data_IF_950874746350
#
_entry.id   IF_950874746350
#
_cell.length_a   1.000
_cell.length_b   1.000
_cell.length_c   1.000
_cell.angle_alpha   90.00
_cell.angle_beta   90.00
_cell.angle_gamma   90.00
#
_symmetry.space_group_name_H-M   'P 1'
#
loop_
_entity.id
_entity.type
_entity.pdbx_description
1 polymer ?
#
# COMPACT_ATOMS: atom_id res chain seq x y z
N UNK A 1 -62.84 -55.64 -1.99
CA UNK A 1 -62.64 -55.25 -0.83
C UNK A 1 -60.69 -55.09 -1.11
N UNK A 2 -60.71 -52.99 -1.12
CA UNK A 2 -59.68 -52.85 -1.49
C UNK A 2 -59.50 -51.62 -0.47
N UNK A 3 -58.14 -51.64 0.63
CA UNK A 3 -57.62 -50.94 1.59
C UNK A 3 -57.51 -49.75 0.65
N UNK A 4 -58.17 -48.53 1.32
CA UNK A 4 -57.23 -47.17 1.14
C UNK A 4 -56.30 -47.13 2.37
N UNK A 5 -55.00 -47.12 1.61
CA UNK A 5 -54.12 -46.05 2.75
C UNK A 5 -53.92 -44.53 2.54
N UNK A 6 -54.14 -44.19 4.16
CA UNK A 6 -54.15 -42.98 4.18
C UNK A 6 -52.43 -42.37 3.95
N UNK A 7 -52.85 -41.31 3.12
CA UNK A 7 -51.61 -40.20 2.84
C UNK A 7 -51.27 -39.88 4.14
N UNK A 8 -49.90 -39.82 4.33
CA UNK A 8 -49.30 -39.63 5.35
C UNK A 8 -48.69 -37.64 4.94
N UNK A 9 -49.99 -37.37 5.48
CA UNK A 9 -49.13 -35.35 5.79
C UNK A 9 -47.97 -35.04 5.63
N UNK A 10 -47.19 -34.19 4.52
CA UNK A 10 -45.91 -33.88 4.68
C UNK A 10 -45.19 -32.97 5.84
N UNK A 11 -44.13 -32.86 6.49
CA UNK A 11 -44.30 -32.02 7.58
C UNK A 11 -44.35 -30.47 7.12
N UNK A 12 -45.01 -29.95 7.31
CA UNK A 12 -44.60 -28.22 7.19
C UNK A 12 -43.39 -27.42 7.54
N UNK A 13 -43.02 -26.85 6.19
CA UNK A 13 -42.22 -26.06 6.64
C UNK A 13 -42.02 -25.01 7.74
N UNK A 14 -40.92 -25.70 8.82
CA UNK A 14 -40.30 -24.84 9.69
C UNK A 14 -39.43 -24.06 9.00
N UNK A 15 -40.20 -22.77 8.68
CA UNK A 15 -38.89 -21.85 7.92
C UNK A 15 -37.93 -21.38 8.95
N UNK A 16 -36.72 -21.85 8.89
CA UNK A 16 -35.42 -21.47 9.83
C UNK A 16 -35.27 -20.31 10.19
N UNK A 17 -36.12 -19.97 11.45
CA UNK A 17 -35.90 -19.04 12.88
C UNK A 17 -34.12 -18.60 12.68
N UNK A 18 -33.61 -19.32 12.37
CA UNK A 18 -32.06 -18.79 12.48
C UNK A 18 -31.53 -18.16 11.96
N UNK A 19 -31.76 -18.06 10.66
CA UNK A 19 -31.08 -17.10 9.09
C UNK A 19 -31.74 -15.40 9.58
N UNK A 20 -32.68 -14.95 10.27
CA UNK A 20 -33.29 -13.97 10.77
C UNK A 20 -32.75 -13.33 12.19
N UNK A 21 -32.03 -14.30 12.98
CA UNK A 21 -31.36 -14.07 13.75
C UNK A 21 -29.34 -13.44 13.43
N UNK A 22 -29.31 -14.00 12.80
CA UNK A 22 -27.86 -14.24 11.94
C UNK A 22 -28.09 -13.01 11.29
N UNK A 23 -28.66 -12.48 10.35
CA UNK A 23 -29.23 -11.20 9.14
C UNK A 23 -29.15 -10.37 10.33
N UNK A 24 -29.77 -10.04 11.57
CA UNK A 24 -29.57 -8.88 12.11
C UNK A 24 -28.41 -8.31 13.38
N UNK A 25 -27.69 -9.40 13.83
CA UNK A 25 -25.77 -9.09 14.40
C UNK A 25 -25.14 -9.13 13.14
N UNK A 26 -25.75 -9.63 11.85
CA UNK A 26 -24.41 -9.24 10.49
C UNK A 26 -24.80 -7.35 10.51
N UNK A 27 -25.92 -6.96 10.61
CA UNK A 27 -26.30 -5.72 10.83
C UNK A 27 -26.17 -4.74 11.54
N UNK A 28 -26.12 -5.46 13.32
CA UNK A 28 -25.47 -4.82 14.17
C UNK A 28 -23.60 -4.60 14.00
N UNK A 29 -23.15 -5.73 14.01
CA UNK A 29 -21.85 -5.56 14.20
C UNK A 29 -21.44 -4.80 12.55
N UNK A 30 -21.87 -4.45 11.34
CA UNK A 30 -21.50 -3.80 10.31
C UNK A 30 -21.95 -2.37 10.85
N UNK A 31 -23.11 -1.92 11.46
CA UNK A 31 -23.66 -0.61 11.98
C UNK A 31 -22.72 -0.03 13.14
N UNK A 32 -22.08 -0.79 14.16
CA UNK A 32 -20.86 -1.14 15.04
C UNK A 32 -19.51 -0.56 14.46
N UNK A 33 -19.23 -1.42 13.07
CA UNK A 33 -17.68 -0.86 12.56
C UNK A 33 -18.34 0.52 12.01
N UNK A 34 -19.31 0.76 11.46
CA UNK A 34 -19.04 1.76 10.24
C UNK A 34 -18.71 2.87 11.89
N UNK A 35 -19.94 3.27 12.75
CA UNK A 35 -19.92 3.99 13.76
C UNK A 35 -18.23 3.96 13.79
N UNK A 36 -17.63 3.26 14.67
CA UNK A 36 -16.30 2.75 14.79
C UNK A 36 -15.16 4.00 14.08
N UNK A 37 -15.30 3.80 12.84
CA UNK A 37 -15.09 4.50 11.65
C UNK A 37 -15.41 5.56 11.25
N UNK A 38 -16.54 5.85 10.92
CA UNK A 38 -17.14 7.33 10.70
C UNK A 38 -16.60 8.25 11.89
N UNK A 39 -16.83 7.92 12.93
CA UNK A 39 -17.67 8.90 14.12
C UNK A 39 -16.10 9.70 13.97
N UNK A 40 -14.76 9.36 14.09
CA UNK A 40 -13.75 9.80 14.22
C UNK A 40 -13.51 11.08 12.97
N UNK A 41 -13.52 10.43 11.72
CA UNK A 41 -13.80 11.12 10.48
C UNK A 41 -14.52 12.18 10.51
N UNK A 42 -16.02 12.00 10.73
CA UNK A 42 -17.12 13.07 10.78
C UNK A 42 -16.34 14.63 12.22
N UNK A 43 -16.16 13.97 13.76
CA UNK A 43 -15.90 14.52 14.15
C UNK A 43 -14.13 15.34 14.23
N UNK A 44 -13.84 15.00 12.85
CA UNK A 44 -12.54 15.71 12.37
C UNK A 44 -12.94 16.70 11.59
N UNK A 45 -13.95 16.41 10.30
CA UNK A 45 -14.27 17.01 9.95
C UNK A 45 -15.52 18.41 10.85
N UNK A 46 -15.89 18.12 11.22
CA UNK A 46 -16.80 19.17 12.00
C UNK A 46 -15.85 20.18 12.89
N UNK A 47 -14.36 19.50 13.38
CA UNK A 47 -13.05 20.48 13.97
C UNK A 47 -12.81 21.45 12.97
N UNK A 48 -12.37 20.74 11.36
CA UNK A 48 -11.84 21.78 10.58
C UNK A 48 -12.79 22.59 9.87
N UNK A 49 -14.09 22.52 10.15
CA UNK A 49 -15.22 23.70 9.57
C UNK A 49 -15.96 24.58 10.87
N UNK A 50 -15.48 24.26 12.15
CA UNK A 50 -16.44 24.47 13.20
C UNK A 50 -15.12 25.51 14.11
N UNK A 51 -14.90 26.55 13.81
CA UNK A 51 -14.20 27.56 14.96
C UNK A 51 -14.95 28.53 16.07
N UNK A 52 -14.74 28.60 17.48
CA UNK A 52 -15.42 28.94 18.29
C UNK A 52 -15.29 30.70 18.00
N UNK A 53 -14.43 31.39 17.39
CA UNK A 53 -14.31 32.42 17.29
C UNK A 53 -14.87 32.84 16.15
N UNK A 54 -15.29 32.36 15.09
CA UNK A 54 -15.44 32.38 13.59
C UNK A 54 -17.14 31.65 13.43
N UNK A 55 -17.31 30.70 13.82
CA UNK A 55 -18.62 29.80 13.43
C UNK A 55 -18.33 28.94 12.58
N UNK A 56 -19.08 28.47 11.73
CA UNK A 56 -18.82 27.63 10.21
C UNK A 56 -18.01 28.16 9.77
N UNK A 57 -16.90 27.87 8.99
CA UNK A 57 -15.98 28.70 8.13
C UNK A 57 -15.36 27.09 7.17
N UNK A 58 -15.37 27.37 5.99
CA UNK A 58 -14.61 26.30 5.05
C UNK A 58 -13.14 26.75 4.92
N UNK A 59 -12.46 28.24 5.06
CA UNK A 59 -11.39 28.58 4.92
C UNK A 59 -10.31 27.80 5.48
N UNK A 60 -10.08 27.10 5.91
CA UNK A 60 -8.93 25.78 6.00
C UNK A 60 -8.42 25.61 4.63
N UNK A 61 -9.15 25.06 3.80
CA UNK A 61 -9.43 24.22 2.77
C UNK A 61 -9.19 25.08 1.17
N UNK A 62 -9.17 26.15 1.18
CA UNK A 62 -8.20 27.27 0.26
C UNK A 62 -7.17 27.24 0.74
N UNK A 63 -7.05 27.35 1.21
CA UNK A 63 -5.43 27.19 2.41
C UNK A 63 -4.29 26.60 2.16
N UNK A 64 -4.68 25.40 1.84
CA UNK A 64 -4.18 23.77 1.78
C UNK A 64 -2.86 24.38 0.36
N UNK A 65 -3.56 24.73 -0.70
CA UNK A 65 -2.62 25.08 -1.70
C UNK A 65 -2.05 26.02 -1.39
N UNK A 66 -2.11 27.67 -1.15
CA UNK A 66 -1.35 28.15 -0.19
C UNK A 66 -0.30 28.07 0.84
N UNK A 67 -0.45 26.58 1.93
CA UNK A 67 0.28 26.72 2.30
C UNK A 67 2.00 26.40 1.97
N UNK A 68 2.97 27.07 2.90
CA UNK A 68 4.13 26.97 2.12
C UNK A 68 4.74 25.62 2.76
N UNK A 69 5.36 25.05 2.04
CA UNK A 69 5.93 23.52 1.51
C UNK A 69 4.98 22.46 1.42
N UNK A 70 3.27 22.55 0.95
CA UNK A 70 2.25 21.76 0.70
C UNK A 70 3.08 21.28 -0.58
N UNK A 71 2.88 22.21 -1.73
CA UNK A 71 3.50 21.48 -2.50
C UNK A 71 4.93 20.85 -3.10
N UNK A 72 5.77 20.95 -2.56
CA UNK A 72 7.04 20.39 -2.35
C UNK A 72 7.23 19.13 -1.59
N UNK A 73 6.38 18.90 -0.59
CA UNK A 73 6.44 18.18 0.50
C UNK A 73 5.65 16.60 -0.41
N UNK A 74 4.87 17.13 -0.80
CA UNK A 74 3.79 16.48 -1.69
C UNK A 74 4.47 15.66 -2.81
N UNK A 75 5.31 16.38 -3.88
CA UNK A 75 5.93 16.07 -4.69
C UNK A 75 7.23 15.48 -4.47
N UNK A 76 7.70 15.35 -3.46
CA UNK A 76 8.82 14.37 -3.02
C UNK A 76 7.88 13.35 -2.76
N UNK A 77 6.70 13.23 -1.68
CA UNK A 77 6.61 11.70 -1.22
C UNK A 77 5.80 11.23 -2.43
N UNK A 78 5.11 11.78 -3.50
CA UNK A 78 4.92 11.09 -4.69
C UNK A 78 6.05 10.06 -5.36
N UNK A 79 7.13 11.07 -5.82
CA UNK A 79 8.08 11.20 -6.18
C UNK A 79 9.30 9.62 -5.95
N UNK A 80 8.84 9.71 -4.16
CA UNK A 80 9.18 8.97 -3.54
C UNK A 80 8.96 7.36 -3.83
N UNK A 81 7.49 7.61 -3.57
CA UNK A 81 6.49 6.59 -3.58
C UNK A 81 6.76 5.88 -4.78
N UNK A 82 6.70 6.69 -6.45
CA UNK A 82 6.75 6.29 -7.34
C UNK A 82 8.27 5.38 -7.32
N UNK A 83 9.44 5.76 -7.07
CA UNK A 83 10.30 5.19 -7.10
C UNK A 83 10.74 3.97 -6.41
N UNK A 84 10.08 4.11 -4.98
CA UNK A 84 10.01 2.53 -4.47
C UNK A 84 8.91 1.80 -5.34
N UNK A 85 8.04 1.92 -5.61
CA UNK A 85 7.32 1.17 -6.16
C UNK A 85 8.09 0.62 -7.48
N UNK A 86 8.67 0.88 -8.82
CA UNK A 86 9.79 0.72 -9.52
C UNK A 86 10.84 -0.04 -9.01
N UNK A 87 11.18 0.48 -8.24
CA UNK A 87 12.25 -0.36 -6.97
C UNK A 87 11.87 -1.87 -6.42
N UNK A 88 11.07 -1.68 -5.59
CA UNK A 88 10.13 -2.85 -5.16
C UNK A 88 9.80 -3.97 -6.11
N UNK A 89 8.97 -3.50 -7.30
CA UNK A 89 8.56 -4.19 -7.88
C UNK A 89 9.71 -4.76 -9.04
N UNK A 90 10.53 -4.39 -9.57
CA UNK A 90 11.45 -4.19 -9.88
C UNK A 90 13.11 -5.32 -9.87
N UNK A 91 12.75 -5.08 -8.30
CA UNK A 91 13.53 -6.57 -7.92
C UNK A 91 13.00 -7.65 -7.34
N UNK A 92 11.56 -7.05 -6.63
CA UNK A 92 10.41 -8.82 -6.27
C UNK A 92 10.28 -9.44 -7.65
N UNK A 93 10.07 -8.99 -8.39
CA UNK A 93 9.15 -9.76 -9.47
C UNK A 93 9.87 -10.47 -10.18
N UNK A 94 11.26 -10.39 -10.47
CA UNK A 94 12.42 -11.36 -11.06
C UNK A 94 12.91 -12.00 -10.06
N UNK A 95 12.97 -12.01 -8.99
CA UNK A 95 12.89 -12.62 -7.85
C UNK A 95 12.37 -13.82 -7.63
N UNK A 96 11.09 -13.65 -7.54
CA UNK A 96 10.24 -14.18 -7.58
C UNK A 96 10.18 -15.34 -8.56
N UNK A 97 10.15 -15.25 -9.74
CA UNK A 97 10.27 -15.62 -11.03
C UNK A 97 11.12 -16.21 -10.87
N UNK A 98 12.74 -16.57 -11.04
CA UNK A 98 13.50 -16.94 -10.73
C UNK A 98 13.50 -18.14 -10.10
N UNK A 99 13.21 -17.97 -8.84
CA UNK A 99 13.26 -18.87 -7.64
C UNK A 99 12.33 -20.10 -8.03
N UNK A 100 10.73 -19.21 -8.70
CA UNK A 100 9.71 -20.06 -8.93
C UNK A 100 10.21 -21.38 -10.52
N UNK A 101 10.71 -20.50 -11.41
CA UNK A 101 11.06 -21.39 -12.56
C UNK A 101 12.89 -22.36 -12.32
N UNK A 102 13.76 -22.08 -11.53
CA UNK A 102 14.82 -22.26 -11.67
C UNK A 102 15.35 -22.74 -10.48
N UNK A 103 14.41 -22.30 -8.92
CA UNK A 103 15.32 -22.56 -7.96
C UNK A 103 14.22 -23.14 -6.73
N UNK A 104 13.02 -23.97 -6.88
CA UNK A 104 11.80 -24.12 -6.06
C UNK A 104 11.97 -24.03 -4.62
N UNK A 105 13.35 -24.75 -4.45
CA UNK A 105 13.82 -24.45 -2.88
C UNK A 105 14.14 -23.60 -1.81
N UNK A 106 14.76 -22.50 -3.01
CA UNK A 106 14.94 -21.39 -2.08
C UNK A 106 13.60 -20.54 -1.88
N UNK A 107 12.45 -20.76 -2.29
CA UNK A 107 10.63 -20.21 -2.00
C UNK A 107 11.08 -19.80 -0.78
N UNK A 108 10.89 -20.65 0.09
CA UNK A 108 10.87 -20.33 1.97
C UNK A 108 12.21 -19.31 2.23
N UNK A 109 13.34 -19.36 1.55
CA UNK A 109 14.24 -18.62 2.25
C UNK A 109 13.76 -16.96 1.55
N UNK A 110 13.14 -16.78 0.26
CA UNK A 110 13.05 -15.76 -0.35
C UNK A 110 11.44 -15.11 0.73
N UNK A 111 10.76 -15.85 0.96
CA UNK A 111 9.27 -15.43 2.02
C UNK A 111 9.77 -14.78 3.12
N UNK A 112 10.61 -15.39 3.64
CA UNK A 112 11.42 -15.43 4.94
C UNK A 112 11.57 -13.93 5.03
N UNK A 113 12.89 -13.74 3.57
CA UNK A 113 13.92 -12.39 3.65
C UNK A 113 12.26 -11.04 3.45
N UNK A 114 11.87 -11.34 2.74
CA UNK A 114 10.34 -10.42 1.86
C UNK A 114 10.16 -10.11 3.12
N UNK A 115 9.21 -11.24 4.26
CA UNK A 115 8.80 -10.88 5.37
C UNK A 115 9.24 -10.05 6.80
N UNK A 116 10.49 -10.12 6.50
CA UNK A 116 11.43 -10.01 7.94
C UNK A 116 11.46 -8.72 8.54
N UNK A 117 11.25 -7.81 7.52
CA UNK A 117 10.80 -6.23 7.83
C UNK A 117 9.85 -6.20 8.66
N UNK A 118 8.40 -6.93 8.42
CA UNK A 118 7.58 -6.74 9.50
C UNK A 118 7.67 -7.24 10.98
N UNK A 119 8.16 -7.29 11.20
CA UNK A 119 9.14 -8.20 12.56
C UNK A 119 9.76 -7.34 13.07
N UNK A 120 11.00 -6.41 12.28
CA UNK A 120 11.49 -5.23 12.88
C UNK A 120 10.61 -3.98 13.17
N UNK A 121 11.18 -3.20 14.27
CA UNK A 121 10.04 -1.82 14.41
C UNK A 121 10.63 -0.80 13.69
N UNK A 122 10.06 -0.01 12.87
CA UNK A 122 10.48 1.03 12.40
C UNK A 122 11.60 1.85 12.64
N UNK A 123 11.28 2.45 14.74
CA UNK A 123 12.04 3.13 15.19
C UNK A 123 14.03 2.30 15.03
N UNK A 124 13.86 0.76 15.59
CA UNK A 124 14.94 0.13 15.54
C UNK A 124 15.70 0.34 14.19
N UNK A 125 15.08 0.38 13.26
CA UNK A 125 15.54 0.11 11.64
C UNK A 125 15.86 0.91 11.42
N UNK A 126 15.45 2.04 11.63
CA UNK A 126 15.71 3.60 10.94
C UNK A 126 17.01 4.18 12.19
N UNK A 127 17.31 3.29 13.25
CA UNK A 127 18.16 3.78 14.17
C UNK A 127 19.29 3.09 13.38
N UNK A 128 19.22 2.09 13.26
CA UNK A 128 20.46 1.64 12.21
C UNK A 128 20.60 2.04 10.87
N UNK A 129 20.13 2.23 10.10
CA UNK A 129 20.06 3.33 8.95
C UNK A 129 20.91 4.58 9.84
N UNK A 130 20.32 5.02 10.50
CA UNK A 130 20.83 6.49 10.57
C UNK A 130 22.33 6.61 11.37
N UNK A 131 22.77 5.14 12.28
CA UNK A 131 23.89 4.63 12.79
C UNK A 131 25.14 4.79 11.70
N UNK A 132 24.59 3.96 10.72
CA UNK A 132 25.55 3.68 9.35
C UNK A 132 25.63 4.51 8.67
N UNK A 133 24.89 6.23 8.52
CA UNK A 133 24.73 6.90 7.80
C UNK A 133 26.15 8.43 8.73
N UNK A 134 25.75 7.80 9.98
CA UNK A 134 26.93 9.19 10.86
C UNK A 134 27.98 8.50 10.90
N UNK A 135 28.32 6.99 11.15
CA UNK A 135 29.65 6.44 11.12
C UNK A 135 30.41 6.03 9.36
N UNK A 136 29.69 6.44 8.66
CA UNK A 136 29.90 5.86 7.05
C UNK A 136 31.20 6.89 6.75
N UNK A 137 30.58 8.51 7.29
CA UNK A 137 32.16 9.78 6.99
C UNK A 137 33.40 9.15 7.80
N UNK A 138 33.33 8.81 8.66
CA UNK A 138 34.53 8.32 9.04
C UNK A 138 35.20 7.11 8.45
N UNK A 139 34.69 6.23 8.68
CA UNK A 139 34.89 5.09 7.16
C UNK A 139 35.11 5.07 5.74
N UNK A 140 34.46 5.86 5.20
CA UNK A 140 34.67 6.29 3.76
C UNK A 140 35.05 7.42 2.97
N UNK A 141 35.24 8.32 4.29
CA UNK A 141 36.09 9.98 3.96
C UNK A 141 37.08 9.98 2.60
N UNK A 142 37.83 8.70 2.87
CA UNK A 142 39.11 8.59 1.92
C UNK A 142 39.16 7.41 0.76
N UNK A 143 37.54 6.85 0.65
CA UNK A 143 37.07 5.91 -0.24
C UNK A 143 36.16 7.00 -1.73
N UNK A 144 36.10 5.86 -2.99
CA UNK A 144 35.47 6.92 -3.54
C UNK A 144 33.77 6.54 -3.08
N UNK A 145 33.53 5.77 -2.02
CA UNK A 145 32.25 5.57 -1.70
C UNK A 145 31.28 7.16 -1.21
N UNK A 146 32.78 7.68 -0.63
CA UNK A 146 32.25 8.63 -0.04
C UNK A 146 30.79 9.60 -0.96
N UNK A 147 31.43 9.99 -2.07
CA UNK A 147 30.47 10.50 -3.06
C UNK A 147 29.24 9.93 -3.10
N UNK A 148 28.59 8.64 -3.34
CA UNK A 148 27.70 7.74 -3.25
C UNK A 148 27.17 7.82 -1.64
N UNK A 149 27.93 8.45 -0.94
CA UNK A 149 27.16 8.17 0.52
C UNK A 149 26.45 9.49 0.53
N UNK A 150 27.23 10.88 0.36
CA UNK A 150 26.50 12.19 0.30
C UNK A 150 25.09 12.22 -1.30
N UNK A 151 25.77 11.68 -2.01
CA UNK A 151 24.08 11.39 -3.52
C UNK A 151 22.93 11.26 -2.98
N UNK A 152 23.04 10.12 -1.69
CA UNK A 152 22.22 9.01 -1.33
C UNK A 152 21.14 9.73 -0.38
N UNK A 153 21.87 10.85 0.12
CA UNK A 153 21.33 11.56 1.71
C UNK A 153 20.89 12.68 0.87
N UNK A 154 20.86 13.34 -0.57
CA UNK A 154 20.55 14.60 -1.28
C UNK A 154 19.41 15.15 -0.58
N UNK A 155 18.32 16.39 -0.16
CA UNK A 155 17.58 16.77 0.29
C UNK A 155 16.47 16.58 -0.42
N UNK A 156 17.14 16.82 -2.08
CA UNK A 156 15.92 16.97 -2.72
C UNK A 156 14.99 15.81 -3.25
N UNK A 157 15.79 14.84 -3.29
CA UNK A 157 15.95 13.43 -3.45
C UNK A 157 16.24 12.24 -2.86
N UNK A 158 16.57 11.89 -1.36
CA UNK A 158 16.81 11.07 -0.48
C UNK A 158 16.73 9.79 -1.02
N UNK A 159 17.45 9.32 -1.48
CA UNK A 159 17.72 7.62 -2.39
C UNK A 159 17.39 7.06 -1.20
N UNK A 160 18.40 7.54 -0.08
CA UNK A 160 18.15 6.45 1.29
C UNK A 160 16.73 6.28 1.78
N UNK A 161 15.66 7.09 1.65
CA UNK A 161 14.41 6.89 2.00
C UNK A 161 14.14 6.13 1.03
N UNK A 162 14.27 6.06 -0.29
CA UNK A 162 13.64 5.08 -1.28
C UNK A 162 14.17 3.77 -1.03
N UNK A 163 14.99 3.90 -0.68
CA UNK A 163 15.93 2.24 0.10
C UNK A 163 15.40 1.65 1.16
N UNK A 164 15.26 2.42 2.04
CA UNK A 164 14.13 2.33 3.20
C UNK A 164 13.25 2.13 2.96
N UNK A 165 12.23 2.66 2.45
CA UNK A 165 10.61 1.93 1.59
C UNK A 165 10.49 0.94 1.12
N UNK A 166 11.68 0.41 0.35
CA UNK A 166 11.94 -0.47 -0.64
C UNK A 166 11.46 -1.35 0.64
N UNK A 167 12.56 -1.37 1.64
CA UNK A 167 12.66 -2.50 2.57
C UNK A 167 11.49 -2.80 3.11
N UNK A 168 10.68 -1.76 3.68
CA UNK A 168 9.55 -1.75 4.09
C UNK A 168 8.21 -2.01 3.22
N UNK A 169 8.30 -1.89 2.12
CA UNK A 169 7.32 -2.80 1.15
C UNK A 169 7.55 -3.59 0.55
N UNK A 170 8.47 -4.85 1.00
CA UNK A 170 8.39 -5.92 0.75
C UNK A 170 7.82 -6.86 0.71
N UNK A 171 7.14 -6.72 2.18
CA UNK A 171 6.31 -7.99 2.65
C UNK A 171 4.65 -8.06 1.83
N UNK A 172 4.11 -6.39 1.38
CA UNK A 172 3.48 -6.25 0.92
C UNK A 172 3.36 -6.75 -0.34
N UNK A 173 4.45 -6.11 -1.48
CA UNK A 173 4.37 -6.48 -2.63
C UNK A 173 5.16 -8.32 -2.87
N UNK A 174 5.80 -8.75 -1.93
CA UNK A 174 5.84 -9.95 -1.70
C UNK A 174 4.34 -10.93 -1.91
N UNK A 175 3.91 -10.17 -1.05
CA UNK A 175 1.65 -10.81 -0.79
C UNK A 175 1.22 -10.50 -2.25
N UNK A 176 1.39 -9.60 -2.45
CA UNK A 176 0.44 -9.14 -3.65
C UNK A 176 1.08 -10.19 -5.04
N UNK A 177 2.00 -9.88 -5.49
CA UNK A 177 3.19 -10.84 -6.38
C UNK A 177 2.93 -12.33 -6.51
N UNK A 178 2.92 -12.94 -5.39
CA UNK A 178 2.72 -14.31 -4.90
C UNK A 178 1.29 -14.51 -5.38
N UNK A 179 0.59 -14.00 -4.50
CA UNK A 179 -0.96 -14.32 -4.59
C UNK A 179 -1.36 -14.41 -6.66
N UNK A 180 -0.86 -13.03 -7.10
CA UNK A 180 -0.87 -13.02 -8.72
C UNK A 180 -0.09 -14.69 -9.44
N UNK A 181 0.65 -14.83 -9.07
CA UNK A 181 1.90 -15.47 -9.58
C UNK A 181 1.50 -17.28 -8.98
N UNK A 182 0.46 -17.32 -8.45
CA UNK A 182 0.02 -18.71 -7.78
C UNK A 182 -1.69 -18.74 -9.01
N UNK A 183 -2.07 -17.65 -9.10
CA UNK A 183 -3.25 -17.42 -9.68
C UNK A 183 -2.87 -17.84 -11.67
N UNK A 184 -2.03 -17.77 -12.02
CA UNK A 184 -1.81 -18.21 -13.31
C UNK A 184 -0.86 -19.78 -13.17
N UNK A 185 -1.09 -19.95 -14.34
CA UNK A 185 0.42 -21.31 -14.94
C UNK A 185 1.94 -20.17 -15.39
N UNK A 186 2.32 -20.04 -14.25
CA UNK A 186 3.72 -18.98 -15.10
C UNK A 186 4.59 -20.06 -15.97
N UNK A 187 4.92 -21.44 -15.50
CA UNK A 187 5.64 -21.97 -16.38
C UNK A 187 4.98 -22.42 -17.59
N UNK A 188 3.98 -22.88 -17.61
CA UNK A 188 3.14 -23.28 -19.40
C UNK A 188 3.37 -21.88 -19.75
N UNK A 189 2.93 -20.68 -19.45
CA UNK A 189 2.96 -19.05 -19.72
C UNK A 189 4.45 -19.01 -20.89
N UNK A 190 5.74 -19.36 -19.83
CA UNK A 190 7.16 -18.94 -20.12
C UNK A 190 7.59 -20.13 -21.27
N UNK A 191 7.50 -21.95 -21.34
CA UNK A 191 7.71 -22.74 -22.32
C UNK A 191 7.10 -22.08 -23.65
N UNK A 192 5.54 -22.04 -23.31
CA UNK A 192 5.29 -21.62 -24.71
C UNK A 192 5.52 -20.40 -25.31
N UNK A 193 5.98 -19.53 -24.73
CA UNK A 193 6.84 -18.14 -25.45
C UNK A 193 8.15 -18.49 -25.56
N UNK A 194 8.98 -19.03 -24.75
CA UNK A 194 10.31 -19.52 -25.08
C UNK A 194 10.24 -20.61 -26.29
N UNK A 195 9.15 -21.28 -26.50
CA UNK A 195 9.58 -22.43 -27.36
C UNK A 195 9.07 -21.50 -28.77
N UNK A 196 8.29 -20.65 -28.56
CA UNK A 196 8.30 -19.35 -29.92
C UNK A 196 9.60 -18.37 -30.43
N UNK A 197 10.60 -18.89 -29.70
CA UNK A 197 11.70 -17.99 -29.70
C UNK A 197 12.12 -16.61 -29.01
N UNK A 198 10.83 -16.42 -28.39
CA UNK A 198 10.54 -15.23 -27.37
C UNK A 198 11.89 -15.10 -26.17
N UNK A 199 12.30 -13.86 -26.58
CA UNK A 199 13.37 -13.36 -25.17
C UNK A 199 13.31 -13.43 -23.76
N UNK A 200 13.86 -13.15 -22.63
CA UNK A 200 13.64 -13.08 -21.29
C UNK A 200 12.58 -11.92 -20.82
N UNK A 201 12.95 -10.86 -21.82
CA UNK A 201 12.69 -9.07 -21.70
C UNK A 201 11.04 -9.29 -22.21
N UNK A 202 11.38 -9.91 -23.03
CA UNK A 202 9.90 -9.95 -24.00
C UNK A 202 8.71 -10.87 -23.52
N UNK A 203 9.44 -11.97 -22.69
CA UNK A 203 8.27 -12.86 -21.56
C UNK A 203 8.24 -12.14 -20.87
N UNK A 204 9.14 -11.75 -20.29
CA UNK A 204 8.62 -10.63 -18.67
C UNK A 204 7.13 -9.27 -19.02
N UNK A 205 7.72 -8.61 -19.94
CA UNK A 205 6.98 -7.34 -20.17
C UNK A 205 5.72 -7.61 -20.85
N UNK A 206 5.84 -8.38 -22.18
CA UNK A 206 4.99 -8.88 -22.67
C UNK A 206 3.50 -10.07 -22.39
N UNK A 207 4.20 -10.70 -21.55
CA UNK A 207 3.43 -12.61 -21.14
C UNK A 207 3.02 -12.15 -19.85
N UNK A 208 4.16 -12.04 -19.06
CA UNK A 208 3.93 -12.05 -17.80
C UNK A 208 3.17 -11.02 -17.06
N UNK A 209 4.13 -9.77 -16.88
CA UNK A 209 3.10 -8.36 -16.46
C UNK A 209 2.00 -7.93 -17.36
N UNK A 210 1.84 -8.41 -18.36
CA UNK A 210 -0.03 -8.09 -18.62
C UNK A 210 -0.63 -9.23 -17.98
N UNK A 211 -0.56 -10.27 -17.47
CA UNK A 211 -1.20 -11.50 -16.99
C UNK A 211 -1.41 -11.37 -15.18
N UNK A 212 -0.26 -10.36 -14.72
CA UNK A 212 -0.38 -9.87 -13.32
C UNK A 212 -0.65 -8.58 -12.90
N UNK A 213 -1.04 -7.76 -13.93
CA UNK A 213 -1.71 -6.82 -14.04
C UNK A 213 -2.41 -6.06 -12.59
N UNK A 214 -3.15 -6.75 -11.91
CA UNK A 214 -3.72 -6.95 -10.81
C UNK A 214 -3.37 -6.90 -10.07
N UNK A 215 -2.15 -7.93 -9.80
CA UNK A 215 -1.46 -8.24 -8.64
C UNK A 215 -0.44 -7.37 -8.41
N UNK A 216 0.01 -6.48 -9.75
CA UNK A 216 1.42 -5.62 -9.77
C UNK A 216 0.52 -4.37 -9.11
N UNK A 217 -0.79 -3.37 -9.92
CA UNK A 217 -1.32 -2.19 -9.72
C UNK A 217 -1.87 -2.54 -8.04
N UNK A 218 -2.16 -4.02 -7.25
CA UNK A 218 -2.50 -3.94 -5.78
C UNK A 218 -1.21 -3.92 -5.30
N UNK A 219 0.19 -4.28 -5.36
CA UNK A 219 1.43 -3.96 -5.15
C UNK A 219 1.97 -2.52 -4.98
N UNK A 220 1.41 -1.81 -6.52
CA UNK A 220 1.72 -0.67 -6.19
C UNK A 220 0.63 0.36 -5.46
N UNK A 221 -0.04 0.01 -5.03
CA UNK A 221 -0.83 0.82 -4.08
C UNK A 221 -0.90 0.84 -3.22
N UNK A 222 -0.42 -0.68 -2.20
CA UNK A 222 -0.04 -0.92 -1.19
C UNK A 222 1.01 -0.39 -0.86
N UNK A 223 1.86 -0.18 -1.75
CA UNK A 223 3.15 0.61 -1.35
C UNK A 223 2.66 2.14 -1.50
N UNK A 224 2.40 2.57 -2.13
CA UNK A 224 2.22 4.08 -2.39
C UNK A 224 1.15 4.27 -1.16
N UNK A 225 -0.08 3.58 -0.72
CA UNK A 225 -0.11 4.15 0.82
C UNK A 225 0.40 3.60 1.67
N UNK A 226 1.78 2.76 1.69
CA UNK A 226 2.52 2.66 2.75
C UNK A 226 3.60 3.94 2.82
N UNK A 227 4.06 4.68 1.85
CA UNK A 227 4.68 5.54 1.54
C UNK A 227 4.00 6.88 2.19
N UNK A 228 3.34 7.15 1.62
CA UNK A 228 2.22 8.50 2.02
C UNK A 228 1.74 8.28 3.24
N UNK A 229 2.05 7.40 3.92
CA UNK A 229 1.75 7.26 5.62
C UNK A 229 2.60 7.32 6.28
N UNK A 230 3.84 6.72 5.63
CA UNK A 230 5.22 6.80 6.47
C UNK A 230 5.60 7.99 7.17
N UNK A 231 5.83 8.25 8.44
CA UNK A 231 5.85 9.72 9.19
C UNK A 231 7.41 8.97 9.51
N UNK A 232 7.66 7.90 10.39
CA UNK A 232 8.71 8.22 11.41
C UNK A 232 9.94 7.80 11.01
N UNK A 233 10.26 6.99 9.65
CA UNK A 233 11.49 7.00 8.92
C UNK A 233 12.28 8.34 8.15
N UNK A 234 11.05 8.87 7.74
CA UNK A 234 11.18 10.49 7.13
C UNK A 234 11.46 11.42 8.20
N UNK A 235 10.83 11.25 9.82
CA UNK A 235 11.11 12.52 10.68
C UNK A 235 12.27 11.88 11.39
N UNK A 236 12.57 10.74 11.48
CA UNK A 236 14.18 10.16 12.54
C UNK A 236 14.96 10.57 11.57
N UNK A 237 14.49 10.57 10.15
CA UNK A 237 16.34 11.15 9.13
C UNK A 237 16.15 12.26 8.73
N UNK A 238 15.46 13.23 9.27
CA UNK A 238 15.35 14.33 9.16
C UNK A 238 14.79 15.36 7.78
N UNK A 239 14.05 14.33 6.95
CA UNK A 239 13.27 14.82 5.51
C UNK A 239 12.04 15.25 5.74
N UNK A 240 11.79 16.04 5.04
CA UNK A 240 10.22 16.91 5.09
C UNK A 240 9.53 16.38 4.03
N UNK A 241 9.03 15.00 4.00
CA UNK A 241 8.00 14.29 3.34
C UNK A 241 6.76 15.13 3.97
N UNK A 242 5.57 14.25 2.88
CA UNK A 242 4.21 15.18 3.01
C UNK A 242 3.80 14.16 4.44
N UNK A 243 3.52 13.37 5.19
CA UNK A 243 3.18 13.23 6.28
C UNK A 243 4.49 14.02 7.48
N UNK A 244 4.93 14.50 7.61
CA UNK A 244 6.13 14.67 8.23
C UNK A 244 5.65 16.45 8.27
N UNK A 245 5.61 17.35 7.10
CA UNK A 245 4.98 18.23 7.02
C UNK A 245 3.70 18.60 7.49
N UNK A 246 2.67 17.34 7.04
CA UNK A 246 1.38 17.64 8.02
C UNK A 246 1.38 17.45 9.99
N UNK A 247 2.09 16.99 10.10
CA UNK A 247 2.73 17.15 11.90
C UNK A 247 3.43 18.32 11.74
N UNK A 248 3.97 18.95 11.36
CA UNK A 248 4.90 20.21 11.54
C UNK A 248 3.95 21.30 11.56
N UNK A 249 3.21 21.40 10.29
CA UNK A 249 1.82 22.27 10.55
C UNK A 249 0.88 22.70 11.64
N UNK A 250 0.70 21.05 12.25
CA UNK A 250 -0.04 20.94 13.06
C UNK A 250 0.48 21.41 14.18
N UNK A 251 1.65 22.22 14.92
CA UNK A 251 2.28 22.44 15.83
C UNK A 251 1.68 24.37 15.53
N UNK A 252 1.07 24.67 14.73
CA UNK A 252 0.85 25.81 14.36
C UNK A 252 -0.52 26.16 13.95
N UNK A 253 -1.23 24.88 13.09
CA UNK A 253 -2.35 25.46 12.48
C UNK A 253 -2.82 24.17 12.50
N UNK A 254 -3.36 23.47 13.89
CA UNK A 254 -4.32 22.17 13.95
C UNK A 254 -5.51 22.44 13.10
N UNK A 255 -6.20 23.46 12.81
CA UNK A 255 -7.34 23.29 11.72
C UNK A 255 -7.10 22.81 10.09
N UNK A 256 -5.88 23.34 9.62
CA UNK A 256 -5.14 23.07 8.65
C UNK A 256 -4.36 22.14 8.24
N UNK A 257 -3.80 21.34 9.38
CA UNK A 257 -3.39 19.90 9.93
C UNK A 257 -4.05 18.87 9.23
N UNK A 258 -5.65 18.83 9.99
CA UNK A 258 -6.23 18.08 10.14
C UNK A 258 -7.39 18.14 8.51
N UNK A 259 -7.55 18.95 7.91
CA UNK A 259 -7.93 19.50 6.56
C UNK A 259 -7.53 18.86 5.71
N UNK A 260 -5.86 19.35 5.74
CA UNK A 260 -5.15 18.57 4.72
C UNK A 260 -4.98 16.86 5.01
N UNK A 261 -4.74 16.32 6.23
CA UNK A 261 -4.80 14.62 6.55
C UNK A 261 -6.75 14.24 6.07
N UNK A 262 -7.38 14.82 6.43
CA UNK A 262 -9.26 14.30 5.90
C UNK A 262 -8.63 14.48 3.93
N UNK A 263 -7.81 15.35 3.26
CA UNK A 263 -7.86 15.48 2.06
C UNK A 263 -7.25 14.66 1.32
N UNK A 264 -6.22 13.93 2.02
CA UNK A 264 -5.03 12.62 1.53
C UNK A 264 -5.97 11.84 1.84
N UNK A 265 -6.18 11.61 2.63
CA UNK A 265 -7.28 10.52 2.87
C UNK A 265 -8.21 10.41 1.56
N UNK A 266 -8.78 10.93 1.56
CA UNK A 266 -10.15 11.16 0.18
C UNK A 266 -8.91 11.24 -0.94
N UNK A 267 -8.11 11.61 -1.31
CA UNK A 267 -7.40 11.08 -2.64
C UNK A 267 -6.56 10.28 -2.52
N UNK A 268 -6.58 9.25 -1.40
CA UNK A 268 -5.81 8.01 -1.42
C UNK A 268 -6.64 7.07 -1.55
N UNK A 269 -8.03 7.32 -1.15
CA UNK A 269 -9.21 6.47 -1.41
C UNK A 269 -9.68 6.35 -2.95
N UNK A 270 -9.77 7.96 -3.37
CA UNK A 270 -10.20 7.86 -4.50
C UNK A 270 -9.16 7.49 -5.69
N UNK A 271 -7.58 7.51 -5.43
CA UNK A 271 -6.86 6.75 -6.10
C UNK A 271 -7.00 5.19 -6.44
N UNK A 272 -7.54 4.52 -4.84
CA UNK A 272 -7.50 3.54 -4.95
C UNK A 272 -8.72 2.38 -5.58
N UNK A 273 -10.04 4.09 -5.55
CA UNK A 273 -10.77 3.31 -6.55
C UNK A 273 -10.89 3.51 -7.85
N UNK A 274 -10.22 4.63 -8.43
CA UNK A 274 -9.44 4.25 -9.87
C UNK A 274 -8.59 3.17 -10.54
N UNK A 275 -7.71 2.98 -9.39
CA UNK A 275 -6.67 2.16 -9.42
C UNK A 275 -7.90 0.57 -9.72
N UNK A 276 -8.81 0.22 -9.06
CA UNK A 276 -9.56 -0.78 -8.78
C UNK A 276 -10.04 -0.90 -10.06
N UNK A 277 -11.21 0.37 -10.43
CA UNK A 277 -11.98 0.06 -11.79
C UNK A 277 -10.78 -0.18 -13.05
N UNK A 278 -10.31 0.34 -12.93
CA UNK A 278 -9.09 0.21 -14.26
C UNK A 278 -8.99 -1.49 -14.51
N UNK A 279 -8.93 -2.18 -13.35
CA UNK A 279 -8.54 -3.67 -13.29
C UNK A 279 -9.80 -4.88 -13.81
N UNK A 280 -10.88 -3.62 -13.42
CA UNK A 280 -11.88 -4.85 -13.38
C UNK A 280 -12.81 -4.49 -14.59
N UNK A 281 -12.74 -3.53 -15.24
CA UNK A 281 -13.45 -3.27 -16.38
C UNK A 281 -13.35 -3.47 -17.96
N UNK A 282 -11.96 -4.71 -17.93
CA UNK A 282 -11.75 -5.72 -19.06
C UNK A 282 -12.34 -7.07 -19.12
N UNK A 283 -12.90 -7.47 -17.85
CA UNK A 283 -13.58 -8.71 -17.96
C UNK A 283 -14.91 -9.19 -18.37
N UNK A 284 -15.76 -7.89 -18.99
CA UNK A 284 -16.99 -8.10 -19.42
C UNK A 284 -17.03 -7.75 -20.97
N UNK A 285 -15.80 -7.64 -21.53
CA UNK A 285 -15.75 -7.44 -23.16
C UNK A 285 -14.78 -8.94 -23.82
N UNK A 286 -15.60 -10.30 -22.62
CA UNK A 286 -14.90 -11.58 -23.94
C UNK A 286 -15.48 -12.94 -23.34
#
# INVERSE_FOLDING_TARGET
MVAVTPVLDAPRDLAPAGRRRVRVWRGLALGLAAVYFLLPLATSFWFTVHNERQGFSLAPYPRILAAEGFGTSMLLSLGLAAATIVVALGLTLPAMLAVRLGAPRLRPVLEVVCTLPLVVPPITFVSGIGTVLRSGPDLLATTPFWGTLMAIQDERFPLVLVLAYVVLALPFVYRSLDAGLRAIDVRTLVEAARGLGASWPYVLLRVLVPNLRSAITGAAFLTLALVLGEYTVAALLGYRTFPVWIVTVAGSEGQLSVAVSLLSLLIIWLLSLALSGAGVGRRRSS
#
